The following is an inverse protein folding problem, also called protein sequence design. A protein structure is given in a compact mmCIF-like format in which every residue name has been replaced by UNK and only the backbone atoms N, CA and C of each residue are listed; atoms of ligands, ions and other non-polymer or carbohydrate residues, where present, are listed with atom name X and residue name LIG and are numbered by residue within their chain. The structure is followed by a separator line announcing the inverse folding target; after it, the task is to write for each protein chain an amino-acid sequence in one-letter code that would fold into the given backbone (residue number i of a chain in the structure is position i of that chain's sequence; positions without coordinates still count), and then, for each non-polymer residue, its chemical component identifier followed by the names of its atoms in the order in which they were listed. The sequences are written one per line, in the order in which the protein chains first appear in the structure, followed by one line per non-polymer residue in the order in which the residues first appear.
data_IF_841890412058
#
_entry.id   IF_841890412058
#
_cell.length_a   1.000
_cell.length_b   1.000
_cell.length_c   1.000
_cell.angle_alpha   90.00
_cell.angle_beta   90.00
_cell.angle_gamma   90.00
#
_symmetry.space_group_name_H-M   'P 1'
#
loop_
_entity.id
_entity.type
_entity.pdbx_description
1 polymer ?
#
# COMPACT_ATOMS: atom_id res chain seq x y z
N UNK A 1 -2.55 2.33 -36.28
CA UNK A 1 -4.07 1.60 -35.88
C UNK A 1 -3.78 1.34 -34.46
N UNK A 2 -4.61 1.95 -33.45
CA UNK A 2 -4.62 1.79 -32.00
C UNK A 2 -4.23 0.30 -31.15
N UNK A 3 -3.31 0.17 -30.63
CA UNK A 3 -3.50 -1.18 -30.14
C UNK A 3 -4.35 -1.08 -28.73
N UNK A 4 -4.76 -2.52 -28.57
CA UNK A 4 -5.81 -2.69 -27.60
C UNK A 4 -5.04 -2.82 -26.42
N UNK A 5 -5.42 -1.55 -25.53
CA UNK A 5 -5.56 -1.30 -24.14
C UNK A 5 -6.16 -2.51 -23.38
N UNK A 6 -5.89 -3.78 -23.38
CA UNK A 6 -6.13 -4.54 -22.29
C UNK A 6 -6.37 -3.94 -21.11
N UNK A 7 -7.54 -3.60 -20.52
CA UNK A 7 -8.07 -3.43 -19.26
C UNK A 7 -7.52 -4.95 -18.39
N UNK A 8 -5.97 -4.44 -18.29
CA UNK A 8 -5.66 -5.87 -17.21
C UNK A 8 -6.12 -5.18 -15.87
N UNK A 9 -7.22 -6.15 -15.84
CA UNK A 9 -8.51 -6.80 -14.70
C UNK A 9 -7.35 -6.80 -13.18
N UNK A 10 -7.76 -5.50 -13.21
CA UNK A 10 -7.09 -5.69 -11.35
C UNK A 10 -6.88 -6.53 -10.70
N UNK A 11 -6.04 -7.64 -10.80
CA UNK A 11 -5.82 -8.88 -10.36
C UNK A 11 -5.90 -8.59 -9.03
N UNK A 12 -7.26 -9.04 -8.28
CA UNK A 12 -7.85 -9.05 -7.15
C UNK A 12 -7.20 -10.02 -6.08
N UNK A 13 -6.22 -8.64 -5.32
CA UNK A 13 -5.26 -9.19 -4.27
C UNK A 13 -6.44 -10.14 -3.25
N UNK A 14 -6.42 -11.37 -3.34
CA UNK A 14 -6.52 -12.13 -2.85
C UNK A 14 -6.30 -12.65 -1.19
N UNK A 15 -6.09 -11.26 -0.38
CA UNK A 15 -6.05 -10.89 0.93
C UNK A 15 -7.52 -11.24 1.16
N UNK A 16 -7.82 -12.57 2.10
CA UNK A 16 -9.14 -12.59 2.73
C UNK A 16 -9.35 -12.29 3.61
N UNK A 17 -9.31 -10.64 3.55
CA UNK A 17 -9.05 -10.14 5.07
C UNK A 17 -9.35 -8.33 4.77
N UNK A 18 -10.37 -7.84 3.66
CA UNK A 18 -10.89 -6.89 3.82
C UNK A 18 -11.95 -6.47 4.85
N UNK A 19 -11.46 -6.43 6.32
CA UNK A 19 -11.93 -6.33 7.46
C UNK A 19 -12.23 -4.96 8.28
N UNK A 20 -13.05 -4.06 8.71
CA UNK A 20 -13.33 -3.36 9.62
C UNK A 20 -12.65 -4.12 11.18
N UNK A 21 -12.24 -3.39 11.85
CA UNK A 21 -11.72 -3.81 13.09
C UNK A 21 -12.97 -3.66 14.15
N UNK A 22 -13.39 -4.72 14.80
CA UNK A 22 -14.48 -4.62 15.53
C UNK A 22 -14.33 -3.06 16.39
N UNK A 23 -12.91 -2.99 16.86
CA UNK A 23 -13.07 -1.77 18.27
C UNK A 23 -11.77 -1.24 17.60
N UNK A 24 -11.47 -0.15 17.12
CA UNK A 24 -10.40 0.59 16.73
C UNK A 24 -9.49 0.97 17.93
N UNK A 25 -10.52 1.25 18.84
CA UNK A 25 -9.81 2.00 19.84
C UNK A 25 -8.58 1.18 20.35
N UNK A 26 -9.41 -0.47 20.73
CA UNK A 26 -8.00 -1.11 21.18
C UNK A 26 -7.36 -1.59 20.29
N UNK A 27 -7.60 -1.75 19.00
CA UNK A 27 -6.10 -2.09 17.98
C UNK A 27 -5.22 -1.32 17.99
N UNK A 28 -5.82 0.14 18.19
CA UNK A 28 -4.18 1.20 18.30
C UNK A 28 -3.73 1.13 19.60
N UNK A 29 -3.79 0.33 20.52
CA UNK A 29 -2.84 0.01 21.41
C UNK A 29 -2.02 -0.74 21.34
N UNK A 30 -1.82 -1.72 20.58
CA UNK A 30 -1.14 -2.93 19.96
C UNK A 30 -0.68 -2.90 18.67
N UNK A 31 -1.29 -2.00 17.52
CA UNK A 31 -1.36 -1.74 16.39
C UNK A 31 -0.76 0.07 15.67
N UNK A 32 -0.68 -0.17 14.30
CA UNK A 32 -0.30 1.34 14.05
C UNK A 32 -0.82 1.19 12.08
N UNK A 33 -1.71 2.04 12.14
CA UNK A 33 -2.26 1.85 11.07
C UNK A 33 -1.59 2.77 9.39
N UNK A 34 -1.08 2.09 8.85
CA UNK A 34 -0.59 2.23 7.60
C UNK A 34 -1.41 2.36 6.27
N UNK A 35 -1.79 3.23 5.56
CA UNK A 35 -2.47 4.15 4.41
C UNK A 35 -1.92 3.90 2.88
N UNK A 36 -2.30 3.37 1.84
CA UNK A 36 -1.42 3.59 0.34
C UNK A 36 -2.16 2.36 -0.34
N UNK A 37 -1.74 2.14 -1.66
CA UNK A 37 -1.90 1.26 -2.57
C UNK A 37 -1.53 -0.16 -2.08
N UNK A 38 -2.17 -1.16 -1.56
CA UNK A 38 -1.63 -2.50 -1.74
C UNK A 38 -0.82 -3.29 -2.54
N UNK A 39 -0.08 -3.61 -2.37
CA UNK A 39 0.29 -4.14 -3.81
C UNK A 39 0.90 -5.89 -2.93
N UNK A 40 1.16 -7.14 -3.67
CA UNK A 40 2.32 -8.02 -3.11
C UNK A 40 3.34 -8.45 -3.16
N UNK A 41 4.34 -8.24 -2.27
CA UNK A 41 5.50 -8.13 -2.92
C UNK A 41 6.06 -9.30 -4.50
N UNK A 42 7.00 -8.66 -5.45
CA UNK A 42 7.13 -9.43 -6.76
C UNK A 42 7.37 -10.78 -6.52
N UNK A 43 8.73 -10.65 -5.42
CA UNK A 43 9.25 -12.08 -5.14
C UNK A 43 9.22 -12.61 -4.19
N UNK A 44 8.53 -12.18 -2.77
CA UNK A 44 8.45 -12.57 -1.87
C UNK A 44 7.04 -12.58 -1.43
N UNK A 45 6.20 -13.92 -1.41
CA UNK A 45 5.05 -13.94 -0.63
C UNK A 45 4.95 -13.97 0.37
N UNK A 46 5.80 -13.78 1.69
CA UNK A 46 5.42 -13.51 2.77
C UNK A 46 5.76 -11.81 3.05
N UNK A 47 5.62 -11.03 2.25
CA UNK A 47 5.72 -9.77 2.32
C UNK A 47 4.56 -9.28 1.72
N UNK A 48 4.53 -7.60 2.04
CA UNK A 48 3.58 -7.06 1.06
C UNK A 48 4.46 -5.36 0.75
N UNK A 49 3.60 -4.70 -0.45
CA UNK A 49 4.19 -3.37 -0.27
C UNK A 49 3.20 -2.37 -0.45
N UNK A 50 3.35 -1.49 0.11
CA UNK A 50 2.22 -0.36 0.64
C UNK A 50 2.82 1.14 -0.09
N UNK A 51 2.40 1.29 -0.97
CA UNK A 51 2.76 2.77 -1.72
C UNK A 51 1.69 4.08 -1.14
N UNK A 52 2.54 4.62 -0.46
CA UNK A 52 2.11 6.13 0.25
C UNK A 52 1.13 6.81 -0.14
N UNK A 53 1.64 7.36 -1.64
CA UNK A 53 1.09 8.38 -2.48
C UNK A 53 1.60 7.82 -3.86
N UNK A 54 0.25 7.11 -4.56
CA UNK A 54 0.84 6.60 -6.19
C UNK A 54 0.73 7.65 -6.93
N UNK A 55 0.24 8.86 -6.70
CA UNK A 55 0.49 9.64 -7.90
C UNK A 55 1.76 10.85 -7.74
N UNK A 56 2.18 10.54 -7.02
CA UNK A 56 3.42 11.72 -6.20
C UNK A 56 4.60 11.44 -7.60
N UNK A 57 5.09 12.50 -7.88
CA UNK A 57 6.77 12.15 -8.13
C UNK A 57 7.45 11.72 -7.92
N UNK A 58 7.80 11.42 -6.28
CA UNK A 58 8.84 11.13 -5.28
C UNK A 58 7.84 10.34 -4.35
N UNK A 59 7.07 9.11 -5.14
CA UNK A 59 6.22 8.60 -4.10
C UNK A 59 7.02 7.06 -3.60
N UNK A 60 6.90 7.18 -2.09
CA UNK A 60 7.89 6.46 -0.94
C UNK A 60 6.32 5.08 -0.92
N UNK A 61 7.53 3.77 -0.75
CA UNK A 61 6.48 3.06 0.00
C UNK A 61 7.41 1.99 0.66
N UNK A 62 6.26 1.50 1.86
CA UNK A 62 6.68 0.36 3.13
C UNK A 62 6.54 -0.92 2.35
N UNK A 63 7.41 -1.52 2.97
CA UNK A 63 7.40 -2.98 3.19
C UNK A 63 7.01 -3.52 4.34
N UNK A 64 6.40 -4.48 4.18
CA UNK A 64 5.93 -5.42 5.56
C UNK A 64 6.16 -6.91 5.27
N UNK A 65 5.90 -7.57 6.48
CA UNK A 65 5.99 -8.89 6.37
C UNK A 65 4.09 -8.86 6.69
N UNK A 66 3.73 -10.04 5.97
CA UNK A 66 2.27 -10.56 6.01
C UNK A 66 1.47 -10.94 7.22
N UNK A 67 2.34 -11.46 8.16
CA UNK A 67 2.71 -11.84 9.52
C UNK A 67 2.43 -10.63 10.06
N UNK A 68 2.61 -10.09 9.92
CA UNK A 68 2.61 -8.74 11.64
C UNK A 68 1.94 -7.83 10.89
N UNK A 69 0.66 -8.11 10.02
CA UNK A 69 -0.39 -7.17 9.38
C UNK A 69 -1.68 -8.11 9.84
N UNK A 70 -2.40 -7.74 11.04
CA UNK A 70 -3.48 -8.16 11.83
C UNK A 70 -5.13 -7.91 11.09
N UNK A 71 -5.17 -6.76 10.07
CA UNK A 71 -6.06 -6.33 9.33
C UNK A 71 -6.20 -5.69 8.11
N UNK A 72 -6.64 -5.44 7.43
CA UNK A 72 -6.52 -4.64 6.05
C UNK A 72 -8.38 -3.95 6.19
N UNK A 73 -8.19 -2.79 5.85
CA UNK A 73 -9.67 -1.76 5.72
C UNK A 73 -9.58 -1.49 4.12
N UNK A 74 -10.49 -1.69 3.25
CA UNK A 74 -10.73 -1.00 2.08
C UNK A 74 -11.17 0.70 1.82
N UNK A 75 -10.36 1.44 1.47
CA UNK A 75 -10.25 2.65 1.84
C UNK A 75 -11.66 3.55 0.90
N UNK A 76 -12.63 4.34 0.94
CA UNK A 76 -13.27 4.60 -0.44
C UNK A 76 -12.28 5.21 -1.51
N UNK A 77 -12.18 4.80 -2.30
CA UNK A 77 -11.74 5.27 -3.84
C UNK A 77 -11.23 6.36 -4.06
N UNK A 78 -10.24 6.83 -4.10
CA UNK A 78 -9.72 7.83 -4.60
C UNK A 78 -10.18 8.19 -6.23
N UNK A 79 -10.13 9.43 -6.30
CA UNK A 79 -10.13 9.45 -8.04
C UNK A 79 -9.08 10.08 -8.60
N UNK A 80 -8.02 9.83 -9.23
CA UNK A 80 -7.17 10.61 -9.34
C UNK A 80 -6.99 11.95 -10.36
N UNK A 81 -6.25 12.80 -10.67
CA UNK A 81 -6.38 13.43 -11.25
C UNK A 81 -6.93 12.87 -13.08
N UNK A 82 -6.12 11.85 -13.15
CA UNK A 82 -6.51 11.39 -14.51
C UNK A 82 -7.96 10.70 -14.97
N UNK A 83 -8.99 10.49 -13.42
CA UNK A 83 -9.93 10.08 -13.58
C UNK A 83 -10.12 8.57 -13.34
N UNK A 84 -8.87 8.22 -12.70
CA UNK A 84 -9.00 6.48 -12.70
C UNK A 84 -8.93 6.48 -10.91
N UNK A 85 -10.00 5.17 -11.05
CA UNK A 85 -10.04 4.94 -9.28
C UNK A 85 -8.77 3.94 -9.36
N UNK A 86 -8.45 4.62 -7.66
CA UNK A 86 -7.05 3.91 -7.22
C UNK A 86 -8.00 2.94 -5.51
N UNK A 87 -7.81 1.68 -5.78
CA UNK A 87 -8.31 1.22 -4.45
C UNK A 87 -7.54 1.20 -3.14
N UNK A 88 -7.31 2.36 -2.55
CA UNK A 88 -6.65 2.60 -1.62
C UNK A 88 -7.29 1.53 0.21
N UNK A 89 -6.01 1.02 0.54
CA UNK A 89 -6.39 0.06 1.78
C UNK A 89 -5.44 0.93 2.86
N UNK A 90 -6.27 0.61 4.08
CA UNK A 90 -5.73 0.88 5.14
C UNK A 90 -5.21 -0.91 6.32
N UNK A 91 -3.64 -0.98 6.31
CA UNK A 91 -3.27 -1.75 6.83
C UNK A 91 -2.86 -1.79 8.45
N UNK A 92 -3.18 -2.60 9.64
CA UNK A 92 -2.54 -2.57 10.84
C UNK A 92 -1.63 -3.44 11.08
N UNK A 93 -0.44 -2.50 11.86
CA UNK A 93 0.95 -3.60 11.73
C UNK A 93 0.72 -3.74 13.22
N UNK A 94 1.20 -4.61 13.61
CA UNK A 94 1.10 -4.75 14.88
C UNK A 94 2.51 -3.68 15.61
N UNK A 95 2.77 -3.55 16.25
CA UNK A 95 3.68 -2.79 17.19
C UNK A 95 4.66 -3.26 17.67
N UNK A 96 5.72 -2.84 17.43
CA UNK A 96 7.45 -3.43 17.33
C UNK A 96 7.66 -4.64 15.93
N UNK A 97 7.13 -4.33 15.47
CA UNK A 97 7.23 -5.77 13.85
C UNK A 97 7.99 -4.37 12.87
N UNK A 98 9.41 -5.05 12.03
CA UNK A 98 9.88 -4.13 11.57
C UNK A 98 9.18 -3.87 10.13
N UNK A 99 8.99 -3.09 9.74
CA UNK A 99 8.68 -2.37 8.58
C UNK A 99 10.42 -1.73 7.94
N UNK A 100 10.14 -1.90 6.40
CA UNK A 100 11.31 -0.97 5.56
C UNK A 100 10.86 0.28 5.20
N UNK A 101 11.26 1.71 4.73
CA UNK A 101 10.51 2.86 4.26
C UNK A 101 11.52 3.15 3.02
N UNK A 102 11.21 2.79 2.03
CA UNK A 102 11.68 3.30 0.74
C UNK A 102 11.40 4.93 0.10
N UNK A 103 12.17 5.45 0.06
CA UNK A 103 12.15 6.81 -0.30
C UNK A 103 13.27 7.32 -1.36
N UNK A 104 12.75 7.02 -2.60
CA UNK A 104 13.22 7.52 -4.01
C UNK A 104 14.00 8.86 -3.99
N UNK A 105 15.20 9.29 -4.42
CA UNK A 105 16.27 10.22 -4.58
C UNK A 105 16.38 10.59 -5.86
N UNK A 106 16.30 12.40 -6.40
CA UNK A 106 17.14 12.28 -7.21
C UNK A 106 19.09 12.19 -7.07
N UNK A 107 19.55 11.78 -8.31
CA UNK A 107 21.11 11.61 -7.99
C UNK A 107 21.29 12.55 -9.15
N UNK A 108 21.96 13.70 -8.21
CA UNK A 108 22.16 14.90 -8.82
C UNK A 108 23.61 15.83 -8.15
N UNK A 109 24.62 16.31 -8.18
CA UNK A 109 25.93 17.00 -7.75
C UNK A 109 25.00 17.96 -7.50
N UNK A 110 25.18 18.38 -6.17
CA UNK A 110 24.93 19.13 -5.17
C UNK A 110 25.68 20.76 -5.08
N UNK A 111 27.03 20.72 -5.53
CA UNK A 111 27.84 21.45 -6.20
C UNK A 111 27.75 22.27 -7.27
N UNK A 112 27.21 23.35 -7.22
CA UNK A 112 27.49 23.70 -8.61
C UNK A 112 28.63 24.86 -8.07
#
# INVERSE_FOLDING_TARGET
MSDSYFLQKAETLEIQTYRKPKNIRELRKTHIPFSGLLKKHPHDSGKVVLIADPDSPGTSYYEFKTNDISCAEEMPALVNMDGETITIARIWVKKKSMGIRFIPFLVEDTRI
#
